data_IF_848317506258
#
_entry.id   IF_848317506258
#
_cell.length_a   1.000
_cell.length_b   1.000
_cell.length_c   1.000
_cell.angle_alpha   90.00
_cell.angle_beta   90.00
_cell.angle_gamma   90.00
#
_symmetry.space_group_name_H-M   'P 1'
#
loop_
_entity.id
_entity.type
_entity.pdbx_description
1 polymer ?
#
# COMPACT_ATOMS: atom_id res chain seq x y z
N UNK A 1 7.30 3.93 -17.33
CA UNK A 1 6.40 3.70 -17.66
C UNK A 1 4.97 4.15 -16.43
N UNK A 2 3.82 4.64 -16.39
CA UNK A 2 2.80 4.30 -15.12
C UNK A 2 1.84 3.25 -15.64
N UNK A 3 1.52 2.17 -15.29
CA UNK A 3 0.63 1.46 -14.87
C UNK A 3 -0.60 1.54 -14.20
N UNK A 4 -1.73 1.78 -14.54
CA UNK A 4 -3.02 2.37 -14.57
C UNK A 4 -3.18 1.02 -13.30
N UNK A 5 -3.74 0.83 -12.23
CA UNK A 5 -4.61 -0.58 -11.68
C UNK A 5 -5.93 0.43 -10.47
N UNK A 6 -6.75 -0.47 -10.81
CA UNK A 6 -7.64 -0.26 -9.26
C UNK A 6 -7.49 -0.38 -8.08
N UNK A 7 -8.22 0.37 -7.16
CA UNK A 7 -8.13 0.24 -5.86
C UNK A 7 -7.98 -1.48 -5.18
N UNK A 8 -7.88 -2.11 -4.80
CA UNK A 8 -7.89 -3.39 -3.74
C UNK A 8 -9.16 -3.32 -2.87
N UNK A 9 -9.56 -1.89 -2.50
CA UNK A 9 -10.76 -2.04 -1.86
C UNK A 9 -12.14 -2.68 -2.67
N UNK A 10 -13.04 -3.75 -2.26
CA UNK A 10 -13.93 -4.20 -3.24
C UNK A 10 -14.63 -2.88 -3.27
N UNK A 11 -15.25 -2.84 -4.38
CA UNK A 11 -16.51 -2.15 -5.21
C UNK A 11 -15.83 -0.85 -5.38
N UNK A 12 -14.06 -0.32 -4.82
CA UNK A 12 -14.14 0.83 -5.59
C UNK A 12 -13.12 0.64 -7.11
N UNK A 13 -14.07 1.73 -7.45
CA UNK A 13 -13.72 2.17 -9.12
C UNK A 13 -12.59 2.77 -9.29
N UNK A 14 -11.87 3.70 -8.33
CA UNK A 14 -10.97 4.56 -8.11
C UNK A 14 -9.55 4.09 -8.99
N UNK A 15 -9.12 4.37 -10.08
CA UNK A 15 -7.76 3.98 -10.57
C UNK A 15 -7.11 5.03 -9.75
N UNK A 16 -6.11 3.93 -9.54
CA UNK A 16 -4.69 4.34 -8.86
C UNK A 16 -3.29 3.76 -9.67
N UNK A 17 -2.30 5.22 -10.21
CA UNK A 17 -0.90 4.82 -10.69
C UNK A 17 0.04 4.00 -9.97
N UNK A 18 0.29 2.78 -10.07
CA UNK A 18 1.71 1.98 -9.80
C UNK A 18 2.72 1.97 -11.33
N UNK A 19 3.80 2.64 -10.87
CA UNK A 19 4.87 1.85 -11.63
C UNK A 19 5.50 0.25 -11.59
N UNK A 20 5.47 -0.69 -12.35
CA UNK A 20 5.61 -1.66 -12.48
C UNK A 20 7.48 -2.17 -12.14
N UNK A 21 7.50 -2.83 -11.31
CA UNK A 21 8.86 -3.26 -10.93
C UNK A 21 9.48 -3.68 -11.82
N UNK A 22 10.19 -2.39 -12.25
CA UNK A 22 11.94 -2.87 -13.30
C UNK A 22 12.91 -1.81 -13.03
N UNK A 23 13.70 -2.40 -11.90
CA UNK A 23 14.61 -2.20 -12.18
C UNK A 23 15.00 -1.60 -10.60
N UNK A 24 15.62 -1.75 -10.16
CA UNK A 24 16.58 -1.59 -8.39
C UNK A 24 17.08 0.45 -8.53
N UNK A 25 16.09 1.25 -8.68
CA UNK A 25 16.80 2.54 -7.61
C UNK A 25 15.96 3.49 -7.73
N UNK A 26 14.41 3.57 -8.55
CA UNK A 26 13.40 4.78 -8.35
C UNK A 26 12.76 4.81 -7.09
N UNK A 27 12.73 5.96 -6.53
CA UNK A 27 12.03 6.65 -5.23
C UNK A 27 10.62 6.74 -6.10
N UNK A 28 9.95 5.68 -6.28
CA UNK A 28 8.23 6.27 -5.88
C UNK A 28 7.65 5.22 -5.96
N UNK A 29 6.92 4.11 -5.59
CA UNK A 29 5.44 3.99 -5.25
C UNK A 29 5.28 2.32 -5.58
N UNK A 30 5.73 1.56 -4.51
CA UNK A 30 6.00 -0.12 -4.57
C UNK A 30 4.60 -0.42 -4.15
N UNK A 31 3.31 0.13 -3.66
CA UNK A 31 2.25 -0.41 -3.29
C UNK A 31 1.01 0.29 -3.28
N UNK A 32 0.54 0.79 -4.45
CA UNK A 32 -0.91 1.52 -4.54
C UNK A 32 -1.80 0.84 -4.91
N UNK A 33 -1.93 -0.13 -3.83
CA UNK A 33 -3.22 -0.72 -4.22
C UNK A 33 -4.61 0.02 -3.80
N UNK A 34 -3.79 0.87 -2.51
CA UNK A 34 -5.13 1.87 -2.32
C UNK A 34 -5.36 3.18 -2.94
N UNK A 35 -6.38 3.58 -2.61
CA UNK A 35 -6.37 4.88 -3.34
C UNK A 35 -6.68 6.06 -1.77
N UNK A 36 -6.37 6.92 -2.60
CA UNK A 36 -5.96 8.29 -1.72
C UNK A 36 -6.73 8.02 -0.19
N UNK A 37 -7.89 7.67 -0.46
CA UNK A 37 -9.04 8.04 0.41
C UNK A 37 -9.68 6.83 1.02
N UNK A 38 -9.16 5.48 0.83
CA UNK A 38 -8.75 4.57 1.52
C UNK A 38 -7.34 4.37 2.61
N UNK A 39 -6.24 4.94 1.76
CA UNK A 39 -5.29 5.18 2.74
C UNK A 39 -5.75 6.07 4.19
N UNK A 40 -6.61 7.19 3.93
CA UNK A 40 -6.67 7.89 5.29
C UNK A 40 -8.05 7.27 6.05
N UNK A 41 -8.08 6.16 5.67
CA UNK A 41 -8.84 5.20 6.72
C UNK A 41 -7.91 4.41 7.70
N UNK A 42 -6.62 4.13 7.39
CA UNK A 42 -5.83 3.57 8.09
C UNK A 42 -5.31 4.04 9.34
N UNK A 43 -5.16 3.38 10.03
CA UNK A 43 -4.65 4.44 11.29
C UNK A 43 -2.98 4.65 10.99
N UNK A 44 -2.72 6.32 11.69
CA UNK A 44 -1.21 6.32 11.15
C UNK A 44 -0.27 6.25 11.54
N UNK A 45 -0.52 5.32 13.06
CA UNK A 45 0.44 4.29 13.35
C UNK A 45 0.98 3.22 12.05
N UNK A 46 0.10 2.65 11.58
CA UNK A 46 0.22 1.30 10.83
C UNK A 46 0.86 1.53 9.45
N UNK A 47 -0.06 3.25 9.07
CA UNK A 47 1.08 3.98 8.02
C UNK A 47 2.58 3.96 8.04
N UNK A 48 3.11 4.82 9.20
CA UNK A 48 3.83 5.05 9.34
C UNK A 48 5.02 3.69 9.75
N UNK A 49 4.37 2.84 10.16
CA UNK A 49 4.84 1.39 10.01
C UNK A 49 5.39 0.84 8.78
N UNK A 50 4.24 0.64 7.93
CA UNK A 50 4.52 0.83 6.52
C UNK A 50 5.45 1.49 5.60
N UNK A 51 5.79 2.77 5.88
CA UNK A 51 6.57 3.87 5.41
C UNK A 51 8.27 3.63 5.76
N UNK A 52 8.33 2.97 7.38
CA UNK A 52 9.56 2.90 7.72
C UNK A 52 9.79 1.42 7.45
N UNK A 53 9.32 0.78 7.05
CA UNK A 53 9.49 -0.85 6.50
C UNK A 53 9.57 -0.92 4.92
N UNK A 54 9.25 0.12 4.51
CA UNK A 54 9.85 0.54 2.81
C UNK A 54 10.70 1.28 3.17
N UNK A 55 11.06 2.25 3.78
CA UNK A 55 12.41 3.10 3.94
C UNK A 55 13.48 2.00 4.20
N UNK A 56 13.86 1.23 5.54
CA UNK A 56 14.19 -0.26 5.56
C UNK A 56 14.44 -0.93 4.13
N UNK A 57 13.22 -1.24 3.83
CA UNK A 57 13.53 -2.52 2.40
C UNK A 57 14.48 -1.72 1.41
N UNK A 58 14.37 -0.08 1.27
CA UNK A 58 15.10 0.37 0.29
C UNK A 58 16.17 0.61 0.14
N UNK A 59 17.05 1.04 1.90
CA UNK A 59 17.91 1.40 2.20
C UNK A 59 18.69 0.01 1.75
N UNK A 60 18.49 -1.36 2.46
CA UNK A 60 19.08 -2.78 2.45
C UNK A 60 17.97 -3.74 1.88
N UNK A 61 17.95 -3.91 0.71
CA UNK A 61 17.32 -4.63 -0.31
C UNK A 61 17.20 -5.99 -0.22
N UNK A 62 16.69 -6.55 1.29
CA UNK A 62 16.79 -7.96 1.88
C UNK A 62 15.52 -8.67 1.58
N UNK A 63 15.61 -9.80 1.67
CA UNK A 63 15.10 -10.79 1.58
C UNK A 63 13.57 -10.29 3.17
N UNK A 64 14.43 -10.20 3.75
CA UNK A 64 13.99 -9.98 5.47
C UNK A 64 13.15 -8.82 5.19
N UNK A 65 13.74 -7.47 4.47
CA UNK A 65 13.02 -6.46 4.35
C UNK A 65 11.81 -6.54 3.72
N UNK A 66 12.16 -6.93 2.58
CA UNK A 66 10.96 -7.70 1.80
C UNK A 66 9.99 -8.09 2.43
N UNK A 67 10.12 -8.97 3.23
CA UNK A 67 8.75 -10.34 3.95
C UNK A 67 7.90 -8.98 5.02
N UNK A 68 9.05 -8.16 5.48
CA UNK A 68 8.85 -7.39 6.38
C UNK A 68 7.58 -6.32 6.11
N UNK A 69 8.23 -5.82 5.06
CA UNK A 69 7.27 -4.72 3.86
C UNK A 69 5.92 -5.42 3.42
N UNK A 70 6.04 -7.00 2.79
CA UNK A 70 4.59 -7.73 2.32
C UNK A 70 3.77 -7.82 3.70
N UNK A 71 4.35 -7.88 4.62
CA UNK A 71 3.50 -8.24 5.92
C UNK A 71 2.93 -6.87 6.91
N UNK A 72 3.55 -5.59 6.90
CA UNK A 72 2.94 -4.54 6.83
C UNK A 72 1.91 -3.94 6.20
N UNK A 73 2.27 -4.43 4.55
CA UNK A 73 1.21 -3.39 3.47
C UNK A 73 -0.18 -4.52 3.83
N UNK A 74 -0.13 -6.22 4.12
CA UNK A 74 -1.40 -6.42 4.27
C UNK A 74 -1.84 -6.45 5.96
N UNK A 75 -1.58 -5.68 6.65
CA UNK A 75 -2.34 -5.32 7.56
C UNK A 75 -2.92 -4.08 7.34
N UNK A 76 -2.17 -3.11 6.82
CA UNK A 76 -2.42 -2.19 6.05
C UNK A 76 -4.14 -2.08 5.09
N UNK A 77 -4.01 -3.15 4.34
CA UNK A 77 -4.95 -3.53 3.05
C UNK A 77 -6.24 -3.80 4.06
N UNK A 78 -5.82 -5.09 4.89
CA UNK A 78 -7.07 -5.47 5.67
C UNK A 78 -7.62 -4.48 6.41
N UNK A 79 -7.15 -3.23 6.94
CA UNK A 79 -7.95 -2.41 7.70
C UNK A 79 -8.34 -1.40 6.56
N UNK A 80 -8.01 -1.38 5.94
CA UNK A 80 -8.54 0.10 4.98
C UNK A 80 -9.79 -0.70 3.81
N UNK A 81 -9.92 -2.23 4.04
CA UNK A 81 -11.25 -2.87 3.47
C UNK A 81 -11.83 -3.25 4.64
N UNK A 82 -11.76 -3.24 5.75
CA UNK A 82 -12.68 -3.59 7.03
C UNK A 82 -13.56 -1.66 7.49
N UNK A 83 -12.62 -0.61 7.54
CA UNK A 83 -13.05 0.51 7.62
C UNK A 83 -13.86 1.08 6.21
N UNK A 84 -13.48 0.77 5.14
CA UNK A 84 -14.41 0.87 3.90
C UNK A 84 -15.70 0.26 4.02
N UNK A 85 -15.84 -1.12 4.28
CA UNK A 85 -17.15 -1.83 4.96
C UNK A 85 -18.21 -1.24 5.58
N UNK A 86 -17.64 -1.02 6.68
CA UNK A 86 -18.33 -0.51 7.99
C UNK A 86 -18.82 1.28 7.44
N UNK A 87 -17.88 1.78 6.86
CA UNK A 87 -18.65 3.26 5.83
C UNK A 87 -19.39 2.75 5.08
N UNK A 88 -19.75 1.95 3.98
CA UNK A 88 -20.66 1.72 2.99
C UNK A 88 -22.09 1.00 4.26
N UNK A 89 -22.01 0.70 5.29
CA UNK A 89 -22.99 -0.33 6.30
C UNK A 89 -23.80 0.36 7.21
N UNK A 90 -22.93 2.11 7.07
CA UNK A 90 -23.96 3.23 8.10
C UNK A 90 -24.02 4.08 6.73
#
# INVERSE_FOLDING_TARGET
MITPCSCSVPGCDRTITIMPFLTIRSRHDLLGGLCRDHLRLVDPDRRRVLRDARLEFRLSPSLAGAVLFQRAWRIVEAQAIERAGSRRAA
#
